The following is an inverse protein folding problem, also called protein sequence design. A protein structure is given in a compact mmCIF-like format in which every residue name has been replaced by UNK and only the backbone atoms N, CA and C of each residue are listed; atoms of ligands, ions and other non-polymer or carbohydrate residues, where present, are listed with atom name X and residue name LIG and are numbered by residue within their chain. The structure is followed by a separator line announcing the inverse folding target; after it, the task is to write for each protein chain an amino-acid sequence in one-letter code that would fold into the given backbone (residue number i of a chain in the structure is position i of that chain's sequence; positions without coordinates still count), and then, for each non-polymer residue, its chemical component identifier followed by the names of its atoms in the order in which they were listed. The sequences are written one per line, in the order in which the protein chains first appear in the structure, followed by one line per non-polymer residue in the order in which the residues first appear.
data_IF_673753834377
#
_entry.id   IF_673753834377
#
_cell.length_a   1.000
_cell.length_b   1.000
_cell.length_c   1.000
_cell.angle_alpha   90.00
_cell.angle_beta   90.00
_cell.angle_gamma   90.00
#
_symmetry.space_group_name_H-M   'P 1'
#
loop_
_entity.id
_entity.type
_entity.pdbx_description
1 polymer ?
#
# COMPACT_ATOMS: atom_id res chain seq x y z
N UNK A 1 6.04 -16.94 91.22
CA UNK A 1 4.81 -15.86 90.21
C UNK A 1 5.73 -16.57 88.59
N UNK A 2 5.14 -17.38 87.64
CA UNK A 2 5.47 -17.18 86.63
C UNK A 2 4.91 -16.65 85.41
N UNK A 3 5.75 -15.56 85.11
CA UNK A 3 4.68 -14.61 83.82
C UNK A 3 5.17 -15.60 82.40
N UNK A 4 4.03 -15.49 81.92
CA UNK A 4 3.85 -16.42 80.47
C UNK A 4 3.82 -14.95 79.18
N UNK A 5 4.65 -15.25 78.43
CA UNK A 5 5.27 -13.90 77.37
C UNK A 5 4.54 -14.93 76.14
N UNK A 6 3.47 -14.58 75.81
CA UNK A 6 2.69 -15.06 74.49
C UNK A 6 2.82 -13.85 73.51
N UNK A 7 4.08 -15.02 72.84
CA UNK A 7 4.37 -14.94 71.38
C UNK A 7 3.48 -15.01 70.40
N UNK A 8 2.73 -13.65 69.62
CA UNK A 8 2.13 -13.15 68.74
C UNK A 8 2.86 -13.72 66.84
N UNK A 9 2.72 -14.64 66.74
CA UNK A 9 3.21 -14.74 65.06
C UNK A 9 1.97 -14.00 64.55
N UNK A 10 2.88 -12.89 63.59
CA UNK A 10 1.83 -12.71 62.46
C UNK A 10 1.89 -13.05 61.55
N UNK A 11 0.96 -13.93 60.59
CA UNK A 11 1.00 -14.58 59.49
C UNK A 11 0.96 -13.24 58.52
N UNK A 12 2.18 -13.12 57.69
CA UNK A 12 1.92 -11.98 56.68
C UNK A 12 1.48 -13.14 55.38
N UNK A 13 0.11 -12.67 55.50
CA UNK A 13 -0.69 -12.94 54.06
C UNK A 13 0.52 -12.53 52.69
N UNK A 14 1.67 -13.10 51.95
CA UNK A 14 1.84 -12.65 50.54
C UNK A 14 0.48 -12.82 49.80
N UNK A 15 0.13 -11.57 49.60
CA UNK A 15 -1.00 -10.75 48.67
C UNK A 15 -0.58 -11.18 47.26
N UNK A 16 -0.52 -12.76 46.04
CA UNK A 16 -0.28 -12.52 44.91
C UNK A 16 -0.66 -11.85 44.45
N UNK A 17 -0.16 -10.72 43.83
CA UNK A 17 -0.16 -10.08 43.19
C UNK A 17 -0.59 -10.49 41.71
N UNK A 18 -1.95 -10.95 41.41
CA UNK A 18 -2.13 -11.29 39.79
C UNK A 18 -2.04 -9.96 39.22
N UNK A 19 -0.72 -9.97 38.28
CA UNK A 19 -0.47 -9.30 37.41
C UNK A 19 -1.20 -9.94 36.47
N UNK A 20 -2.69 -9.05 36.47
CA UNK A 20 -3.54 -8.96 35.19
C UNK A 20 -2.90 -8.39 33.71
N UNK A 21 -2.05 -9.36 32.82
CA UNK A 21 -1.61 -9.30 32.01
C UNK A 21 -2.88 -8.93 30.74
N UNK A 22 -3.25 -7.40 30.83
CA UNK A 22 -3.72 -6.63 30.12
C UNK A 22 -3.24 -7.60 28.36
N UNK A 23 -3.54 -8.01 27.94
CA UNK A 23 -3.35 -8.35 26.67
C UNK A 23 -4.16 -7.03 25.59
N UNK A 24 -3.03 -5.98 25.62
CA UNK A 24 -3.52 -5.03 24.82
C UNK A 24 -3.41 -5.38 23.48
N UNK A 25 -4.45 -6.34 22.93
CA UNK A 25 -5.04 -5.95 21.81
C UNK A 25 -5.36 -5.05 21.10
N UNK A 26 -4.89 -3.93 21.29
CA UNK A 26 -4.80 -2.67 20.37
C UNK A 26 -3.65 -2.70 19.45
N UNK A 27 -4.06 -3.19 18.39
CA UNK A 27 -3.40 -2.99 17.65
C UNK A 27 -3.56 -1.81 17.10
N UNK A 28 -2.49 -0.91 17.31
CA UNK A 28 -2.47 0.31 16.79
C UNK A 28 -2.52 0.67 15.64
N UNK A 29 -3.71 1.38 14.99
CA UNK A 29 -3.68 1.10 13.45
C UNK A 29 -2.66 2.27 13.38
N UNK A 30 -1.60 1.81 12.47
CA UNK A 30 -0.43 2.36 12.04
C UNK A 30 -0.68 3.34 11.27
N UNK A 31 -0.18 4.78 11.81
CA UNK A 31 -0.94 5.72 11.55
C UNK A 31 -0.27 5.97 9.91
N UNK A 32 -1.18 6.15 8.80
CA UNK A 32 -1.36 6.07 7.52
C UNK A 32 0.35 7.14 6.64
N UNK A 33 0.06 8.15 7.55
CA UNK A 33 1.15 9.29 7.01
C UNK A 33 2.75 8.76 7.20
N UNK A 34 3.36 8.41 6.68
CA UNK A 34 5.03 8.25 6.65
C UNK A 34 5.58 7.78 5.31
N UNK A 35 6.84 7.33 5.99
CA UNK A 35 7.55 6.43 4.66
C UNK A 35 7.49 5.12 4.68
N UNK A 36 7.63 4.51 3.48
CA UNK A 36 7.69 2.99 3.43
C UNK A 36 8.96 2.32 1.80
N UNK A 37 9.22 1.90 2.31
CA UNK A 37 10.18 1.66 1.27
C UNK A 37 11.30 2.55 1.81
N UNK A 38 12.17 2.39 0.48
CA UNK A 38 13.07 3.39 0.48
C UNK A 38 12.70 5.03 1.27
N UNK A 39 13.42 6.14 1.64
CA UNK A 39 13.28 7.34 2.12
C UNK A 39 13.06 7.76 0.87
N UNK A 40 11.58 8.61 0.64
CA UNK A 40 11.56 9.56 -0.57
C UNK A 40 11.84 11.10 -0.24
N UNK A 41 12.37 11.43 -1.24
CA UNK A 41 12.73 12.82 -0.80
C UNK A 41 11.41 13.80 -1.63
N UNK A 42 10.77 14.81 -1.26
CA UNK A 42 10.25 15.89 -2.07
C UNK A 42 10.63 16.36 -3.39
N UNK A 43 12.13 16.76 -3.23
CA UNK A 43 12.99 17.33 -4.68
C UNK A 43 12.53 16.28 -5.77
N UNK A 44 12.10 17.17 -6.98
CA UNK A 44 12.29 16.50 -8.37
C UNK A 44 11.07 15.67 -8.33
N UNK A 45 9.83 16.12 -7.73
CA UNK A 45 8.49 15.26 -8.12
C UNK A 45 7.85 15.76 -9.05
N UNK A 46 7.45 15.12 -10.06
CA UNK A 46 6.55 15.43 -11.06
C UNK A 46 4.97 15.38 -10.98
N UNK A 47 4.48 15.63 -11.58
CA UNK A 47 3.06 15.80 -11.77
C UNK A 47 2.20 14.69 -12.55
N UNK A 48 1.38 13.72 -12.45
CA UNK A 48 0.57 12.40 -13.16
C UNK A 48 0.75 12.81 -14.59
N UNK A 49 0.43 14.41 -14.72
CA UNK A 49 0.61 14.88 -16.25
C UNK A 49 2.03 14.99 -16.95
N UNK A 50 2.63 15.05 -16.38
CA UNK A 50 4.36 15.21 -16.65
C UNK A 50 4.92 13.76 -16.59
N UNK A 51 4.71 12.85 -15.97
CA UNK A 51 4.70 11.73 -15.89
C UNK A 51 4.23 10.65 -17.11
N UNK A 52 2.91 10.83 -17.31
CA UNK A 52 2.14 10.46 -18.72
C UNK A 52 2.74 10.86 -19.75
N UNK A 53 3.14 12.34 -20.39
CA UNK A 53 3.79 12.43 -21.08
C UNK A 53 5.16 11.85 -21.88
N UNK A 54 5.92 11.92 -20.16
CA UNK A 54 7.30 10.85 -20.49
C UNK A 54 6.80 9.75 -20.82
N UNK A 55 6.26 9.08 -20.11
CA UNK A 55 5.84 7.28 -20.49
C UNK A 55 5.44 7.36 -21.84
N UNK A 56 4.29 8.06 -22.52
CA UNK A 56 4.01 8.18 -23.73
C UNK A 56 4.99 8.34 -24.97
N UNK A 57 6.40 8.95 -24.40
CA UNK A 57 7.11 9.68 -25.39
C UNK A 57 8.02 8.34 -25.16
N UNK A 58 8.65 7.99 -24.33
CA UNK A 58 9.74 7.17 -23.98
C UNK A 58 9.71 5.52 -23.64
N UNK A 59 8.13 5.69 -23.33
CA UNK A 59 7.94 4.10 -23.08
C UNK A 59 8.40 3.80 -21.38
N UNK A 60 8.89 4.92 -21.24
CA UNK A 60 9.47 4.49 -19.27
C UNK A 60 9.83 6.25 -18.71
N UNK A 61 9.63 6.06 -17.67
CA UNK A 61 9.92 7.00 -16.53
C UNK A 61 10.13 7.03 -15.58
N UNK A 62 12.04 7.08 -15.12
CA UNK A 62 12.55 6.98 -13.87
C UNK A 62 12.05 8.44 -12.80
N UNK A 63 11.80 8.08 -11.38
CA UNK A 63 12.05 9.26 -10.81
C UNK A 63 10.64 9.31 -9.50
N UNK A 64 9.90 10.20 -9.50
CA UNK A 64 8.95 10.27 -8.31
C UNK A 64 7.73 11.16 -9.09
N UNK A 65 6.60 10.96 -8.36
CA UNK A 65 5.42 11.35 -8.63
C UNK A 65 4.54 11.53 -7.72
N UNK A 66 4.09 13.02 -7.44
CA UNK A 66 3.05 12.83 -6.76
C UNK A 66 1.60 12.44 -7.07
N UNK A 67 0.32 12.19 -6.18
CA UNK A 67 -0.61 12.06 -6.89
C UNK A 67 -1.34 11.44 -5.17
N UNK A 68 -2.90 11.18 -5.73
CA UNK A 68 -3.48 10.67 -4.10
C UNK A 68 -4.05 8.50 -4.80
N UNK A 69 -4.18 8.15 -3.35
CA UNK A 69 -4.01 7.10 -3.71
C UNK A 69 -5.42 6.57 -3.85
N UNK A 70 -5.85 5.93 -5.40
CA UNK A 70 -7.50 6.04 -5.56
C UNK A 70 -8.26 5.14 -4.88
N UNK A 71 -6.97 3.88 -4.98
CA UNK A 71 -7.50 2.06 -4.70
C UNK A 71 -6.29 1.36 -3.78
N UNK A 72 -6.66 0.50 -3.19
CA UNK A 72 -5.38 -0.11 -2.28
C UNK A 72 -5.98 -1.56 -2.06
N UNK A 73 -4.60 -2.19 -2.13
CA UNK A 73 -4.74 -3.48 -1.62
C UNK A 73 -5.65 -4.01 -0.32
N UNK A 74 -6.74 -4.17 -0.10
CA UNK A 74 -7.47 -4.91 1.23
C UNK A 74 -7.09 -5.62 1.84
N UNK A 75 -5.95 -6.06 0.94
CA UNK A 75 -5.97 -7.62 1.94
C UNK A 75 -4.46 -7.20 2.41
N UNK A 76 -3.44 -6.85 2.02
CA UNK A 76 -2.43 -6.47 2.52
C UNK A 76 -1.66 -5.52 2.43
N UNK A 77 -2.34 -4.52 1.22
CA UNK A 77 -1.76 -3.24 0.62
C UNK A 77 -0.44 -3.31 -0.13
N UNK A 78 -0.32 -4.67 -0.43
CA UNK A 78 0.80 -4.64 -1.90
C UNK A 78 0.56 -4.08 -3.01
N UNK A 79 -0.31 -3.39 -3.45
CA UNK A 79 -0.24 -2.50 -4.54
C UNK A 79 -1.54 -1.40 -4.43
N UNK A 80 -1.35 -0.34 -5.10
CA UNK A 80 -2.41 0.49 -5.14
C UNK A 80 -2.63 1.06 -6.58
N UNK A 81 -3.58 1.98 -6.93
CA UNK A 81 -4.01 2.41 -8.26
C UNK A 81 -4.16 4.37 -7.77
N UNK A 82 -3.19 4.79 -8.78
CA UNK A 82 -3.48 6.29 -8.89
C UNK A 82 -3.87 6.53 -10.34
N UNK A 83 -5.23 7.59 -10.00
CA UNK A 83 -5.56 8.50 -11.69
C UNK A 83 -4.79 8.80 -12.33
N UNK A 84 -5.19 9.01 -13.67
CA UNK A 84 -3.89 9.73 -14.81
C UNK A 84 -4.87 10.97 -15.28
N UNK A 85 -4.45 11.56 -15.98
CA UNK A 85 -5.40 12.90 -16.31
C UNK A 85 -6.19 12.51 -18.01
N UNK A 86 -6.07 11.25 -18.25
CA UNK A 86 -6.48 10.87 -19.53
C UNK A 86 -7.36 9.71 -19.32
N UNK A 87 -8.05 9.99 -18.02
CA UNK A 87 -9.11 8.96 -17.19
C UNK A 87 -8.95 7.82 -17.38
N UNK A 88 -7.07 6.69 -17.19
CA UNK A 88 -6.84 5.59 -16.92
C UNK A 88 -6.17 5.71 -15.82
N UNK A 89 -6.04 4.64 -14.78
CA UNK A 89 -5.27 4.23 -13.99
C UNK A 89 -4.19 3.60 -14.08
N UNK A 90 -3.50 3.91 -13.51
CA UNK A 90 -1.70 3.25 -12.60
C UNK A 90 -1.77 3.20 -12.11
N UNK A 91 -1.11 1.64 -11.90
CA UNK A 91 -0.80 0.62 -10.76
C UNK A 91 0.22 0.13 -10.15
N UNK A 92 0.75 0.67 -8.89
CA UNK A 92 1.82 0.53 -8.41
C UNK A 92 1.90 -0.55 -7.59
N UNK A 93 2.73 -1.09 -8.11
CA UNK A 93 3.47 -2.39 -7.02
C UNK A 93 5.19 -2.01 -6.68
N UNK A 94 5.35 -2.78 -5.73
CA UNK A 94 6.73 -2.30 -4.55
C UNK A 94 7.70 -3.30 -5.16
N UNK A 95 8.90 -2.67 -5.41
CA UNK A 95 10.30 -3.44 -5.87
C UNK A 95 10.00 -4.44 -4.97
N UNK A 96 10.54 -5.94 -5.78
CA UNK A 96 11.00 -6.95 -5.00
C UNK A 96 10.13 -7.47 -4.05
N UNK A 97 8.30 -6.66 -3.72
CA UNK A 97 7.39 -7.22 -2.97
C UNK A 97 8.13 -6.77 -1.57
N UNK A 98 8.81 -6.03 -1.35
CA UNK A 98 9.68 -6.21 0.05
C UNK A 98 9.24 -4.83 0.86
N UNK A 99 8.03 -4.47 0.61
CA UNK A 99 7.46 -3.49 1.34
C UNK A 99 5.60 -3.52 1.24
N UNK A 100 5.18 -3.28 2.17
CA UNK A 100 3.60 -2.74 1.42
C UNK A 100 3.16 -1.15 2.06
N UNK A 101 2.26 -0.72 2.05
CA UNK A 101 1.11 0.56 2.10
C UNK A 101 0.00 0.31 3.40
N UNK A 102 -0.16 0.85 4.46
CA UNK A 102 -1.18 0.31 4.72
C UNK A 102 -2.76 0.35 3.93
N UNK A 103 -3.17 -0.53 4.48
CA UNK A 103 -4.62 -1.33 3.27
C UNK A 103 -5.77 0.17 3.65
N UNK A 104 -6.04 1.02 4.91
CA UNK A 104 -6.81 2.18 4.77
C UNK A 104 -6.17 3.45 4.47
N UNK A 105 -5.26 3.09 3.38
CA UNK A 105 -4.36 4.34 2.69
C UNK A 105 -5.15 4.94 1.58
N UNK A 106 -6.50 4.58 1.27
CA UNK A 106 -7.13 4.95 0.42
C UNK A 106 -7.41 6.86 0.77
N UNK A 107 -7.20 7.09 -0.60
CA UNK A 107 -7.99 9.39 -0.58
C UNK A 107 -6.63 9.73 -0.18
N UNK A 108 -5.16 8.93 0.87
CA UNK A 108 -4.85 9.83 1.15
C UNK A 108 -3.45 10.44 0.16
N UNK A 109 -2.46 11.67 0.14
CA UNK A 109 -1.91 12.17 -1.01
C UNK A 109 -0.30 11.55 -0.65
N UNK A 110 -0.09 10.85 -1.88
CA UNK A 110 1.18 10.33 -1.92
C UNK A 110 2.09 10.53 -2.71
N UNK A 111 3.46 10.45 -2.30
CA UNK A 111 4.86 10.53 -3.77
C UNK A 111 5.45 9.54 -3.60
N UNK A 112 5.57 8.61 -4.55
CA UNK A 112 6.40 7.97 -5.13
C UNK A 112 7.63 7.95 -5.30
N UNK A 113 8.52 7.37 -5.34
CA UNK A 113 9.53 6.96 -6.16
C UNK A 113 10.11 5.56 -7.02
N UNK A 114 10.68 5.29 -8.19
CA UNK A 114 10.24 4.50 -8.77
C UNK A 114 10.97 4.50 -10.27
N UNK A 115 9.97 3.30 -10.88
CA UNK A 115 9.78 3.45 -12.36
C UNK A 115 8.82 2.86 -13.05
N UNK A 116 8.15 3.81 -14.09
CA UNK A 116 6.93 3.80 -14.44
C UNK A 116 7.06 3.25 -15.94
N UNK A 117 6.31 2.17 -16.82
CA UNK A 117 6.58 1.53 -17.76
C UNK A 117 5.37 1.64 -18.47
N UNK A 118 5.30 1.66 -19.52
CA UNK A 118 4.01 1.45 -20.93
C UNK A 118 4.37 0.31 -21.39
N UNK A 119 2.91 -0.49 -20.77
CA UNK A 119 2.91 -2.12 -21.63
C UNK A 119 1.53 -1.95 -22.30
N UNK A 120 2.01 -2.36 -23.32
CA UNK A 120 0.61 -2.67 -24.50
C UNK A 120 0.68 -3.82 -24.79
N UNK A 121 -0.74 -4.23 -24.73
CA UNK A 121 -1.25 -5.65 -24.69
C UNK A 121 -2.07 -5.44 -26.36
N UNK A 122 -1.68 -6.84 -27.37
CA UNK A 122 -2.05 -6.69 -27.89
C UNK A 122 -3.86 -7.53 -28.17
N UNK A 123 -4.69 -6.82 -29.47
CA UNK A 123 -5.76 -7.56 -29.20
C UNK A 123 -5.65 -8.72 -29.48
N UNK A 124 -4.71 -9.81 -29.63
CA UNK A 124 -5.02 -11.16 -30.07
C UNK A 124 -5.13 -11.89 -28.44
N UNK A 125 -4.02 -11.45 -27.48
CA UNK A 125 -3.59 -11.52 -26.21
C UNK A 125 -4.74 -11.24 -25.48
N UNK A 126 -5.38 -9.84 -25.73
CA UNK A 126 -6.41 -9.52 -24.78
C UNK A 126 -8.00 -10.72 -25.01
N UNK A 127 -8.34 -11.02 -26.27
CA UNK A 127 -8.95 -11.75 -26.70
C UNK A 127 -8.58 -13.15 -25.75
N UNK A 128 -8.00 -13.76 -25.97
CA UNK A 128 -7.37 -14.90 -25.22
C UNK A 128 -7.50 -14.70 -23.78
N UNK A 129 -7.57 -13.85 -22.97
CA UNK A 129 -7.78 -13.70 -22.14
C UNK A 129 -8.91 -13.65 -21.35
N UNK A 130 -9.83 -12.68 -22.72
CA UNK A 130 -11.21 -12.62 -21.98
C UNK A 130 -11.96 -14.53 -22.74
N UNK A 131 -11.40 -14.81 -23.11
CA UNK A 131 -11.83 -15.98 -23.03
C UNK A 131 -11.59 -17.15 -22.38
N UNK A 132 -10.64 -16.91 -21.19
CA UNK A 132 -9.73 -18.01 -20.18
C UNK A 132 -10.51 -17.28 -19.22
N UNK A 133 -11.64 -15.77 -19.25
CA UNK A 133 -12.20 -15.57 -18.12
C UNK A 133 -13.69 -15.85 -18.60
N UNK A 134 -14.02 -16.80 -19.32
CA UNK A 134 -15.31 -17.07 -19.83
C UNK A 134 -16.46 -15.78 -20.40
N UNK A 135 -15.42 -14.98 -20.98
CA UNK A 135 -16.66 -14.41 -21.52
C UNK A 135 -17.36 -14.34 -23.04
N UNK A 136 -18.31 -14.29 -22.86
CA UNK A 136 -19.08 -14.60 -24.28
C UNK A 136 -18.53 -14.01 -25.47
N UNK A 137 -18.62 -15.34 -26.83
CA UNK A 137 -17.89 -14.50 -27.78
C UNK A 137 -18.03 -13.37 -28.66
N UNK A 138 -19.05 -12.61 -28.20
CA UNK A 138 -19.50 -11.21 -28.61
C UNK A 138 -18.81 -10.18 -28.02
N UNK A 139 -18.27 -10.53 -26.47
CA UNK A 139 -17.42 -9.58 -25.74
C UNK A 139 -16.13 -10.08 -26.32
N UNK A 140 -15.74 -11.10 -26.72
CA UNK A 140 -14.12 -11.55 -26.95
C UNK A 140 -14.35 -10.52 -28.52
N UNK A 141 -15.09 -10.39 -29.19
CA UNK A 141 -15.05 -10.01 -30.82
C UNK A 141 -14.91 -8.78 -30.65
N UNK A 142 -15.62 -7.83 -29.79
CA UNK A 142 -15.77 -6.51 -29.49
C UNK A 142 -14.50 -6.03 -29.31
N UNK A 143 -13.40 -6.91 -28.63
CA UNK A 143 -12.09 -6.43 -27.76
C UNK A 143 -11.33 -6.17 -29.49
N UNK A 144 -11.57 -5.09 -30.23
CA UNK A 144 -10.60 -4.79 -31.50
C UNK A 144 -9.53 -3.71 -31.39
N UNK A 145 -8.64 -3.21 -30.18
CA UNK A 145 -7.93 -2.06 -29.96
C UNK A 145 -7.24 -3.11 -29.11
N UNK A 146 -5.56 -2.51 -29.36
CA UNK A 146 -4.64 -2.62 -28.15
C UNK A 146 -4.79 -2.36 -26.83
N UNK A 147 -4.79 -2.78 -25.90
CA UNK A 147 -5.02 -1.78 -24.32
C UNK A 147 -3.41 -1.45 -24.24
N UNK A 148 -3.38 -0.11 -23.68
CA UNK A 148 -2.13 0.75 -23.24
C UNK A 148 -2.53 0.81 -21.47
N UNK A 149 -1.53 0.26 -20.92
CA UNK A 149 -1.40 0.57 -19.34
C UNK A 149 0.08 0.93 -18.70
N UNK A 150 -0.15 1.80 -17.65
CA UNK A 150 1.20 1.91 -17.36
C UNK A 150 1.13 1.31 -16.19
N UNK A 151 2.10 0.54 -15.77
CA UNK A 151 2.43 0.23 -14.32
C UNK A 151 3.52 1.38 -13.56
N UNK A 152 3.24 1.47 -12.37
CA UNK A 152 4.63 1.89 -12.10
C UNK A 152 5.15 1.28 -10.73
N UNK A 153 6.86 0.77 -10.73
CA UNK A 153 7.60 -0.28 -9.54
C UNK A 153 7.95 0.70 -8.92
N UNK A 154 7.49 0.87 -7.38
CA UNK A 154 8.29 1.88 -6.24
C UNK A 154 9.18 1.35 -5.73
N UNK A 155 9.78 2.20 -5.52
CA UNK A 155 11.04 1.70 -4.37
C UNK A 155 10.69 2.28 -2.86
N UNK A 156 10.28 3.51 -2.41
CA UNK A 156 10.06 3.84 -1.61
C UNK A 156 8.69 4.53 -2.31
N UNK A 157 7.70 5.02 -0.78
CA UNK A 157 6.76 6.03 -1.00
C UNK A 157 6.72 6.82 0.32
N UNK A 158 6.21 7.96 -0.02
CA UNK A 158 6.31 8.74 1.49
C UNK A 158 4.41 9.35 1.20
N UNK A 159 3.88 8.53 1.89
CA UNK A 159 2.32 9.10 2.58
C UNK A 159 2.10 10.86 3.03
N UNK A 160 1.47 11.22 2.65
CA UNK A 160 1.07 12.38 3.60
C UNK A 160 -0.23 12.35 4.27
N UNK A 161 -0.13 13.08 5.46
CA UNK A 161 -1.36 13.47 6.09
C UNK A 161 -2.47 14.04 4.92
N UNK A 162 -3.56 14.00 4.86
CA UNK A 162 -4.91 14.47 4.51
C UNK A 162 -5.23 16.04 4.82
N UNK A 163 -5.62 16.87 4.09
CA UNK A 163 -5.30 18.03 4.40
C UNK A 163 -6.68 18.58 4.99
#
# INVERSE_FOLDING_TARGET
MIALVASLAACQKNGIVSQKTTYELVGEAKSVPGNYGDVVKEAGVVTPAILLQKVESAGTFTGKVSGQINEVCTNKGCWFAMALPNGSSMRVTFKDYGFFIPTNSQGFPITIEGVATLTETDVETLRHYAEDQGKSKEEVEAITVPKKEITFEASGALIKAKS
#
